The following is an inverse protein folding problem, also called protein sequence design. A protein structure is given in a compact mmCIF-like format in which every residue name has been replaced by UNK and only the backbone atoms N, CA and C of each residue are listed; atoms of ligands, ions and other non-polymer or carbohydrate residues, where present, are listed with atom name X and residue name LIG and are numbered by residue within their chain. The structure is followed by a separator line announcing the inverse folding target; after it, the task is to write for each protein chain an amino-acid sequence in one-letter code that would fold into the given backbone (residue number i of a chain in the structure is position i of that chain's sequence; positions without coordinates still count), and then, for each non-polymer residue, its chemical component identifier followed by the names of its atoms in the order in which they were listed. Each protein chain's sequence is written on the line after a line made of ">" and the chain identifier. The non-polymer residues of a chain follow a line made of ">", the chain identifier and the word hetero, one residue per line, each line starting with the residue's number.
data_IF_460928337101
#
_entry.id   IF_460928337101
#
_cell.length_a   1.000
_cell.length_b   1.000
_cell.length_c   1.000
_cell.angle_alpha   90.00
_cell.angle_beta   90.00
_cell.angle_gamma   90.00
#
_symmetry.space_group_name_H-M   'P 1'
#
loop_
_entity.id
_entity.type
_entity.pdbx_description
1 polymer ?
#
# COMPACT_ATOMS: atom_id res chain seq x y z
N UNK A 1 -1.06 13.45 25.71
CA UNK A 1 -1.70 14.34 24.34
C UNK A 1 -0.31 13.66 23.91
N UNK A 2 -0.63 13.27 21.97
CA UNK A 2 1.03 13.43 20.80
C UNK A 2 1.51 15.14 20.98
N UNK A 3 2.97 14.98 21.03
CA UNK A 3 3.68 15.78 20.68
C UNK A 3 3.37 16.46 19.13
N UNK A 4 4.01 17.47 18.96
CA UNK A 4 3.67 17.96 17.57
C UNK A 4 4.62 17.27 16.34
N UNK A 5 6.02 16.48 17.28
CA UNK A 5 6.96 15.73 16.28
C UNK A 5 6.42 14.54 16.34
N UNK A 6 5.67 13.84 17.52
CA UNK A 6 4.78 12.35 17.14
C UNK A 6 3.68 12.63 16.37
N UNK A 7 3.13 13.83 15.93
CA UNK A 7 2.36 13.63 15.00
C UNK A 7 2.61 13.91 13.64
N UNK A 8 3.74 14.35 13.70
CA UNK A 8 4.90 14.73 12.13
C UNK A 8 4.88 12.94 11.54
N UNK A 9 5.73 12.21 12.44
CA UNK A 9 6.04 11.14 12.48
C UNK A 9 5.03 10.22 11.97
N UNK A 10 4.08 10.18 12.87
CA UNK A 10 2.43 9.30 12.37
C UNK A 10 2.30 9.49 11.16
N UNK A 11 2.43 11.34 10.68
CA UNK A 11 2.17 11.38 9.12
C UNK A 11 2.70 11.10 8.07
N UNK A 12 4.30 11.20 8.36
CA UNK A 12 4.97 10.80 7.33
C UNK A 12 4.99 9.15 7.35
N UNK A 13 4.76 8.47 8.51
CA UNK A 13 4.32 6.69 8.37
C UNK A 13 2.84 6.49 7.48
N UNK A 14 1.46 7.43 8.05
CA UNK A 14 0.54 7.30 7.59
C UNK A 14 0.48 7.50 5.97
N UNK A 15 1.31 8.51 5.50
CA UNK A 15 1.46 8.83 4.21
C UNK A 15 2.36 8.08 3.15
N UNK A 16 3.41 7.63 3.46
CA UNK A 16 4.82 7.30 2.99
C UNK A 16 5.35 8.01 2.56
N UNK A 17 5.48 9.56 2.86
CA UNK A 17 5.94 11.04 2.37
C UNK A 17 6.93 11.47 3.03
N UNK A 18 7.82 12.09 2.95
CA UNK A 18 9.13 12.32 3.57
C UNK A 18 8.48 14.16 4.05
N UNK A 19 8.70 14.55 5.11
CA UNK A 19 8.36 15.60 5.55
C UNK A 19 8.10 16.77 4.81
N UNK A 20 9.48 16.76 4.46
CA UNK A 20 9.44 17.71 3.52
C UNK A 20 8.93 17.80 1.68
N UNK A 21 8.05 16.78 1.70
CA UNK A 21 7.10 16.25 0.28
C UNK A 21 5.82 16.82 1.09
N UNK A 22 5.74 16.58 1.97
CA UNK A 22 4.24 16.97 2.94
C UNK A 22 4.21 18.14 3.02
N UNK A 23 5.09 19.17 3.31
CA UNK A 23 4.98 20.73 2.97
C UNK A 23 4.92 21.31 2.08
N UNK A 24 5.67 20.40 0.63
CA UNK A 24 5.91 20.78 -0.57
C UNK A 24 4.05 20.62 -1.51
N UNK A 25 3.49 19.16 -0.92
CA UNK A 25 1.90 19.36 -1.20
C UNK A 25 0.60 20.45 -0.68
N UNK A 26 1.53 20.84 0.62
CA UNK A 26 0.67 21.72 1.28
C UNK A 26 1.00 23.15 1.01
N UNK A 27 1.14 23.34 -0.15
CA UNK A 27 1.63 24.64 -1.10
C UNK A 27 3.07 25.47 -0.59
N UNK A 28 3.56 24.83 0.85
CA UNK A 28 5.16 25.24 0.66
C UNK A 28 6.09 25.36 -0.19
N UNK A 29 6.39 26.52 -0.48
CA UNK A 29 7.88 26.78 -1.23
C UNK A 29 9.18 26.30 -0.71
N UNK A 30 9.35 26.53 0.20
CA UNK A 30 10.06 25.77 1.70
C UNK A 30 9.85 24.97 2.37
N UNK A 31 10.19 23.78 2.95
CA UNK A 31 9.79 22.67 3.67
C UNK A 31 10.13 23.35 5.38
N UNK A 32 10.74 24.55 5.65
CA UNK A 32 11.76 25.07 7.08
C UNK A 32 10.32 24.99 7.95
N UNK A 33 9.26 25.69 7.86
CA UNK A 33 8.15 26.05 8.84
C UNK A 33 8.04 24.33 9.42
N UNK A 34 7.85 23.16 8.27
CA UNK A 34 7.48 21.97 8.66
C UNK A 34 8.78 21.69 9.88
N UNK A 35 10.21 21.64 9.14
CA UNK A 35 11.09 21.15 10.04
C UNK A 35 11.36 22.42 11.42
N UNK A 36 11.45 23.05 11.67
CA UNK A 36 11.11 24.18 13.03
C UNK A 36 10.16 23.34 13.43
N UNK A 37 9.20 23.00 13.78
CA UNK A 37 8.18 22.54 14.42
C UNK A 37 8.65 21.31 14.33
N UNK A 38 8.54 20.32 13.61
CA UNK A 38 9.76 18.60 13.86
C UNK A 38 10.87 18.31 14.79
N UNK A 39 11.28 20.15 14.62
CA UNK A 39 12.47 20.10 15.61
C UNK A 39 12.15 20.86 17.25
N UNK A 40 11.30 21.44 17.26
CA UNK A 40 10.67 21.63 18.73
C UNK A 40 10.76 23.16 18.73
N UNK A 41 11.30 24.38 17.55
CA UNK A 41 11.74 25.43 17.71
C UNK A 41 10.06 25.99 17.92
N UNK A 42 9.13 26.17 17.20
CA UNK A 42 8.21 26.12 17.35
C UNK A 42 7.29 24.39 18.31
N UNK A 43 6.27 25.47 19.14
CA UNK A 43 5.85 24.45 20.29
C UNK A 43 4.34 24.06 19.68
N UNK A 44 4.17 23.99 18.58
CA UNK A 44 2.65 23.99 18.09
C UNK A 44 2.17 23.62 16.74
N UNK A 45 1.54 23.37 16.36
CA UNK A 45 1.43 23.16 14.83
C UNK A 45 -0.08 24.17 14.50
N UNK A 46 0.83 25.18 13.59
CA UNK A 46 -0.02 26.19 14.07
C UNK A 46 -1.46 26.11 13.01
N UNK A 47 -2.64 26.84 13.18
CA UNK A 47 -3.97 26.43 12.40
C UNK A 47 -3.88 26.77 10.79
N UNK A 48 -3.53 28.22 10.42
CA UNK A 48 -3.01 27.77 8.96
C UNK A 48 -2.08 26.62 8.35
N UNK A 49 -0.79 26.29 9.34
CA UNK A 49 -0.24 24.67 8.78
C UNK A 49 -1.48 23.14 8.81
N UNK A 50 -2.17 23.29 9.64
CA UNK A 50 -3.18 22.04 10.02
C UNK A 50 -4.21 22.44 8.88
N UNK A 51 -4.87 23.19 8.28
CA UNK A 51 -5.97 23.70 7.36
C UNK A 51 -5.06 23.18 6.02
N UNK A 52 -3.51 23.66 6.00
CA UNK A 52 -3.04 23.42 4.67
C UNK A 52 -3.07 22.09 4.54
N UNK A 53 -2.55 21.22 5.41
CA UNK A 53 -2.27 19.88 5.58
C UNK A 53 -4.13 18.55 5.16
N UNK A 54 -4.88 19.27 6.16
CA UNK A 54 -6.34 18.93 5.61
C UNK A 54 -6.95 19.05 4.25
N UNK A 55 -6.81 20.15 3.82
CA UNK A 55 -6.82 20.46 2.40
C UNK A 55 -5.89 19.39 1.20
N UNK A 56 -4.85 18.56 1.55
CA UNK A 56 -4.48 17.55 0.41
C UNK A 56 -4.26 16.70 1.31
N UNK A 57 -4.75 15.80 2.74
CA UNK A 57 -5.27 15.21 3.83
C UNK A 57 -6.77 14.79 4.52
N UNK A 58 -7.76 14.93 3.63
CA UNK A 58 -8.94 15.33 4.09
C UNK A 58 -9.17 14.37 4.86
N UNK A 59 -8.67 12.75 5.25
CA UNK A 59 -8.94 12.09 6.23
C UNK A 59 -8.32 12.15 7.43
N UNK A 60 -7.63 13.10 7.41
CA UNK A 60 -6.79 13.18 8.73
C UNK A 60 -7.91 14.45 9.55
N UNK A 61 -8.09 14.37 11.04
CA UNK A 61 -8.31 15.56 12.03
C UNK A 61 -7.81 16.68 12.26
N UNK A 62 -8.53 17.74 11.91
CA UNK A 62 -7.82 18.57 12.30
C UNK A 62 -7.78 19.07 13.86
N UNK A 63 -8.76 18.61 14.79
CA UNK A 63 -8.51 18.67 16.40
C UNK A 63 -7.31 17.78 16.48
N UNK A 64 -7.21 16.69 15.95
CA UNK A 64 -5.73 15.94 16.49
C UNK A 64 -4.61 16.35 16.03
N UNK A 65 -4.51 16.96 14.40
CA UNK A 65 -3.32 17.89 14.07
C UNK A 65 -2.58 19.32 15.14
N UNK A 66 -4.04 19.57 15.33
CA UNK A 66 -3.77 21.04 17.09
C UNK A 66 -3.10 20.40 17.65
N UNK A 67 -4.00 19.66 18.79
CA UNK A 67 -3.96 18.97 20.29
C UNK A 67 -3.25 18.11 20.57
N UNK A 68 -3.24 16.98 19.35
CA UNK A 68 -2.56 15.52 19.53
C UNK A 68 -3.61 14.76 20.16
N UNK A 69 -4.76 15.11 20.85
CA UNK A 69 -6.02 14.44 21.34
C UNK A 69 -6.95 13.71 20.32
N UNK A 70 -7.38 12.66 21.13
CA UNK A 70 -8.37 11.59 20.12
C UNK A 70 -7.64 11.29 18.79
N UNK A 71 -8.25 10.30 18.03
CA UNK A 71 -7.75 10.05 16.75
C UNK A 71 -7.08 10.71 15.66
N UNK A 72 -6.55 10.08 15.03
CA UNK A 72 -5.68 10.85 14.39
C UNK A 72 -6.69 11.15 12.69
N UNK A 73 -7.55 9.91 12.56
CA UNK A 73 -8.02 9.61 11.09
C UNK A 73 -9.52 10.26 11.60
N UNK A 74 -10.14 10.76 10.67
CA UNK A 74 -11.87 10.53 11.01
C UNK A 74 -12.46 9.48 10.38
N UNK A 75 -12.66 8.56 11.60
CA UNK A 75 -13.61 7.46 10.99
C UNK A 75 -14.82 7.14 10.16
N UNK A 76 -14.56 6.97 9.30
CA UNK A 76 -15.27 6.99 8.46
C UNK A 76 -16.40 5.71 9.33
N UNK A 77 -17.11 6.03 9.33
CA UNK A 77 -18.68 5.05 10.11
C UNK A 77 -19.09 4.16 9.08
N UNK A 78 -17.80 3.51 8.37
CA UNK A 78 -18.38 1.94 7.63
C UNK A 78 -17.30 0.94 7.77
N UNK A 79 -16.60 1.40 9.47
CA UNK A 79 -16.29 0.49 9.85
C UNK A 79 -17.36 -0.67 10.65
N UNK A 80 -17.21 -1.67 10.50
CA UNK A 80 -18.19 -2.74 11.48
C UNK A 80 -18.36 -2.97 12.29
N UNK A 81 -18.53 -2.44 12.99
CA UNK A 81 -18.77 -2.72 14.74
C UNK A 81 -20.23 -1.86 14.90
N UNK A 82 -21.08 -2.59 14.60
CA UNK A 82 -22.66 -2.61 14.98
C UNK A 82 -22.86 -2.19 15.90
N UNK A 83 -23.90 -0.92 15.86
CA UNK A 83 -25.06 -1.19 16.65
C UNK A 83 -26.19 -1.42 15.39
N UNK A 84 -27.19 -2.68 15.27
CA UNK A 84 -27.44 -2.46 13.83
C UNK A 84 -29.04 -1.72 14.00
N UNK A 85 -28.48 -0.56 12.69
CA UNK A 85 -29.76 -0.34 11.96
C UNK A 85 -30.26 -0.95 10.79
N UNK A 86 -31.80 -0.50 10.72
CA UNK A 86 -32.55 -1.70 9.60
C UNK A 86 -31.90 -1.70 8.29
N UNK A 87 -31.10 -2.80 7.91
CA UNK A 87 -30.37 -3.00 6.85
C UNK A 87 -31.46 -2.91 5.59
N UNK A 88 -31.14 -1.59 4.24
CA UNK A 88 -31.96 -1.77 3.42
C UNK A 88 -31.41 -3.18 2.33
N UNK A 89 -32.28 -3.97 1.92
CA UNK A 89 -32.19 -5.05 1.57
C UNK A 89 -31.52 -4.99 0.66
N UNK A 90 -32.07 -3.97 -0.43
CA UNK A 90 -30.96 -3.94 -1.52
C UNK A 90 -28.85 -3.77 -1.26
N UNK A 91 -28.75 -3.75 -0.46
CA UNK A 91 -27.01 -3.88 -0.10
C UNK A 91 -27.16 -5.06 -0.16
N UNK A 92 -27.64 -6.05 0.84
CA UNK A 92 -27.60 -7.55 0.77
C UNK A 92 -27.55 -8.08 -0.63
N UNK A 93 -28.32 -7.84 -1.30
CA UNK A 93 -28.18 -8.11 -2.86
C UNK A 93 -27.08 -7.94 -3.57
N UNK A 94 -26.12 -7.00 -3.63
CA UNK A 94 -25.21 -6.31 -4.04
C UNK A 94 -24.48 -7.11 -3.15
N UNK A 95 -24.00 -7.46 -1.94
CA UNK A 95 -22.86 -8.08 -1.09
C UNK A 95 -23.02 -9.53 -1.36
N UNK A 96 -23.82 -10.00 -1.71
CA UNK A 96 -24.21 -11.52 -2.26
C UNK A 96 -23.38 -11.71 -3.63
N UNK A 97 -24.28 -10.74 -4.86
CA UNK A 97 -23.19 -10.75 -5.92
C UNK A 97 -21.54 -10.59 -5.96
N UNK A 98 -21.09 -9.74 -5.32
CA UNK A 98 -19.95 -9.50 -4.92
C UNK A 98 -19.27 -10.74 -4.38
N UNK A 99 -19.68 -11.29 -3.78
CA UNK A 99 -18.86 -12.35 -3.24
C UNK A 99 -18.57 -13.44 -4.19
N UNK A 100 -20.10 -13.64 -4.83
CA UNK A 100 -20.29 -14.98 -5.89
C UNK A 100 -19.07 -14.35 -7.09
N UNK A 101 -18.93 -13.22 -7.24
CA UNK A 101 -17.51 -12.78 -8.27
C UNK A 101 -16.12 -12.64 -7.78
N UNK A 102 -16.37 -12.67 -6.05
CA UNK A 102 -15.01 -13.09 -5.52
C UNK A 102 -14.70 -14.23 -5.70
N UNK A 103 -15.61 -15.60 -5.69
CA UNK A 103 -15.41 -16.74 -5.76
C UNK A 103 -15.33 -17.42 -6.94
N UNK A 104 -15.88 -16.66 -8.25
CA UNK A 104 -15.04 -16.95 -9.51
C UNK A 104 -13.56 -16.49 -9.78
N UNK A 105 -13.71 -15.40 -9.15
CA UNK A 105 -12.30 -14.66 -9.62
C UNK A 105 -11.10 -15.81 -8.54
N UNK A 106 -11.09 -16.15 -7.68
CA UNK A 106 -10.44 -17.12 -6.83
C UNK A 106 -10.18 -18.45 -7.51
N UNK A 107 -11.30 -18.75 -8.15
CA UNK A 107 -11.14 -20.32 -9.36
C UNK A 107 -10.48 -19.76 -10.08
N UNK A 108 -10.81 -18.74 -10.79
CA UNK A 108 -9.74 -18.92 -12.33
C UNK A 108 -8.50 -17.99 -11.88
N UNK A 109 -7.98 -17.48 -11.01
CA UNK A 109 -6.31 -17.08 -10.17
C UNK A 109 -6.15 -18.83 -9.84
N UNK A 110 -6.50 -19.60 -8.98
CA UNK A 110 -6.31 -20.92 -9.18
C UNK A 110 -5.64 -21.73 -10.50
N UNK A 111 -6.62 -21.45 -11.48
CA UNK A 111 -6.48 -22.38 -12.77
C UNK A 111 -5.30 -21.79 -13.84
N UNK A 112 -5.03 -20.30 -13.58
CA UNK A 112 -3.61 -19.71 -13.72
C UNK A 112 -2.55 -19.80 -13.40
N UNK A 113 -2.62 -20.18 -11.66
CA UNK A 113 -1.86 -20.82 -11.07
C UNK A 113 -1.07 -21.73 -11.57
N UNK A 114 -1.85 -22.94 -11.83
CA UNK A 114 -1.76 -24.47 -11.66
C UNK A 114 -1.17 -24.23 -13.50
N UNK A 115 -1.66 -23.84 -14.75
CA UNK A 115 -0.96 -23.52 -15.78
C UNK A 115 0.66 -23.19 -15.89
N UNK A 116 0.67 -21.56 -14.73
CA UNK A 116 1.76 -21.80 -14.61
C UNK A 116 2.62 -22.53 -13.94
N UNK A 117 2.55 -23.18 -13.49
CA UNK A 117 3.08 -24.51 -12.55
C UNK A 117 3.57 -25.47 -13.84
N UNK A 118 2.58 -25.49 -14.70
CA UNK A 118 3.01 -27.36 -15.67
C UNK A 118 3.79 -26.20 -16.40
N UNK A 119 3.83 -24.95 -16.59
CA UNK A 119 4.50 -24.34 -17.64
C UNK A 119 6.18 -24.17 -17.65
N UNK A 120 5.66 -23.78 -16.05
CA UNK A 120 7.23 -23.53 -15.78
C UNK A 120 7.79 -25.46 -15.89
N UNK A 121 7.40 -26.52 -14.85
CA UNK A 121 7.80 -27.79 -15.40
C UNK A 121 8.51 -27.94 -16.78
N UNK A 122 7.69 -27.80 -18.07
CA UNK A 122 8.17 -27.98 -19.41
C UNK A 122 9.04 -27.23 -20.02
N UNK A 123 9.22 -25.79 -19.32
CA UNK A 123 10.59 -24.87 -19.58
C UNK A 123 11.73 -25.93 -18.67
N UNK A 124 11.35 -26.59 -17.49
CA UNK A 124 12.75 -27.28 -16.91
C UNK A 124 13.44 -27.86 -17.65
N UNK A 125 12.09 -28.88 -18.02
CA UNK A 125 12.50 -29.95 -18.86
C UNK A 125 13.21 -29.89 -20.37
N UNK A 126 12.27 -28.75 -20.82
CA UNK A 126 13.09 -28.50 -22.39
C UNK A 126 15.00 -28.26 -22.30
N UNK A 127 14.81 -27.20 -21.26
CA UNK A 127 16.19 -26.82 -20.48
C UNK A 127 17.17 -27.91 -20.44
N UNK A 128 17.02 -28.77 -19.55
CA UNK A 128 17.85 -30.02 -19.05
C UNK A 128 17.95 -30.84 -20.37
N UNK A 129 16.96 -31.15 -21.39
CA UNK A 129 17.10 -32.05 -22.22
C UNK A 129 18.33 -31.12 -23.63
N UNK A 130 18.05 -29.98 -23.41
CA UNK A 130 18.98 -29.20 -24.30
C UNK A 130 20.49 -28.93 -23.70
N UNK A 131 20.57 -28.84 -22.67
CA UNK A 131 21.66 -29.24 -22.19
C UNK A 131 22.53 -30.86 -22.05
N UNK A 132 21.69 -31.29 -21.87
CA UNK A 132 21.94 -32.82 -22.46
C UNK A 132 22.67 -33.30 -24.13
N UNK A 133 21.77 -32.30 -24.81
CA UNK A 133 22.56 -32.68 -26.21
C UNK A 133 23.43 -32.06 -26.41
N UNK A 134 23.70 -30.51 -25.97
CA UNK A 134 24.95 -30.04 -26.38
C UNK A 134 26.32 -30.37 -25.39
N UNK A 135 25.76 -31.37 -24.45
CA UNK A 135 27.17 -32.28 -24.12
C UNK A 135 27.47 -33.00 -24.50
N UNK A 136 26.70 -33.62 -25.07
CA UNK A 136 26.66 -35.02 -25.86
C UNK A 136 27.63 -34.38 -26.88
N UNK A 137 27.32 -33.44 -28.11
CA UNK A 137 27.91 -33.19 -29.45
C UNK A 137 29.30 -33.03 -28.79
N UNK A 138 29.69 -32.06 -27.98
CA UNK A 138 31.30 -31.71 -27.22
C UNK A 138 32.12 -32.87 -26.96
N UNK A 139 31.14 -33.88 -26.64
CA UNK A 139 31.91 -35.88 -26.41
C UNK A 139 31.74 -36.00 -27.81
N UNK A 140 31.21 -35.83 -28.56
CA UNK A 140 31.31 -36.44 -30.20
C UNK A 140 32.69 -36.08 -30.74
N UNK A 141 32.89 -34.79 -30.80
CA UNK A 141 33.76 -34.01 -31.65
C UNK A 141 35.38 -34.03 -30.60
N UNK A 142 35.54 -34.75 -29.60
CA UNK A 142 36.90 -34.81 -29.25
C UNK A 142 37.11 -36.08 -29.81
N UNK A 143 36.16 -37.27 -29.62
CA UNK A 143 36.75 -38.63 -30.34
C UNK A 143 37.03 -38.88 -31.66
N UNK A 144 36.36 -37.67 -32.43
CA UNK A 144 36.82 -37.75 -33.61
C UNK A 144 38.07 -37.03 -33.99
N UNK A 145 39.12 -36.63 -33.48
CA UNK A 145 40.59 -36.18 -33.79
C UNK A 145 41.45 -37.12 -33.22
N UNK A 146 41.65 -38.16 -33.87
CA UNK A 146 42.82 -38.73 -33.89
C UNK A 146 43.27 -39.54 -35.06
#
# INVERSE_FOLDING_TARGET
>A
MKTPKERFDLLVEYTGLKLGAIAKKCGYERPQAFYDVYKGKAKKISEKMASSIIKVFPDIRESWLLTGEGPMLIENTNSPNTPQEPINQNQNDMNIELVKMIDRKDREIGELQVTIANLREEIGALRTKLESMTFVESQSQKKGAV
#
